data_IF_638450860965
#
_entry.id   IF_638450860965
#
_cell.length_a   1.000
_cell.length_b   1.000
_cell.length_c   1.000
_cell.angle_alpha   90.00
_cell.angle_beta   90.00
_cell.angle_gamma   90.00
#
_symmetry.space_group_name_H-M   'P 1'
#
loop_
_entity.id
_entity.type
_entity.pdbx_description
1 polymer ?
#
# COMPACT_ATOMS: atom_id res chain seq x y z
N UNK A 1 -34.44 -41.00 -4.63
CA UNK A 1 -34.13 -39.80 -5.03
C UNK A 1 -33.09 -39.41 -5.57
N UNK A 2 -33.47 -39.06 -6.52
CA UNK A 2 -31.93 -38.40 -7.34
C UNK A 2 -31.76 -37.52 -6.35
N UNK A 3 -30.19 -37.61 -5.90
CA UNK A 3 -29.49 -36.58 -5.24
C UNK A 3 -29.24 -35.29 -5.78
N UNK A 4 -30.11 -33.93 -5.66
CA UNK A 4 -29.89 -32.98 -6.51
C UNK A 4 -28.57 -32.13 -6.43
N UNK A 5 -27.89 -32.48 -7.51
CA UNK A 5 -26.80 -32.03 -7.35
C UNK A 5 -26.60 -30.75 -6.95
N UNK A 6 -25.71 -30.11 -6.01
CA UNK A 6 -25.26 -28.61 -5.93
C UNK A 6 -24.74 -27.85 -7.00
N UNK A 7 -25.21 -26.98 -6.64
CA UNK A 7 -24.85 -25.82 -7.84
C UNK A 7 -22.78 -25.49 -7.68
N UNK A 8 -22.52 -25.44 -6.09
CA UNK A 8 -20.85 -26.02 -5.92
C UNK A 8 -20.50 -26.44 -6.74
N UNK A 9 -21.12 -28.00 -6.89
CA UNK A 9 -20.33 -29.12 -7.47
C UNK A 9 -20.19 -28.80 -9.11
N UNK A 10 -21.41 -28.14 -10.00
CA UNK A 10 -21.84 -27.63 -11.32
C UNK A 10 -20.50 -26.62 -11.32
N UNK A 11 -20.11 -25.89 -10.37
CA UNK A 11 -18.38 -25.18 -10.50
C UNK A 11 -17.42 -25.85 -10.31
N UNK A 12 -17.69 -26.58 -9.85
CA UNK A 12 -16.15 -27.51 -9.77
C UNK A 12 -16.15 -28.40 -11.03
N UNK A 13 -17.17 -29.30 -11.36
CA UNK A 13 -16.97 -29.85 -12.62
C UNK A 13 -16.55 -29.12 -14.04
N UNK A 14 -17.10 -27.64 -13.97
CA UNK A 14 -16.52 -26.77 -15.11
C UNK A 14 -15.25 -26.54 -14.67
N UNK A 15 -14.43 -26.34 -13.74
CA UNK A 15 -13.29 -25.92 -12.93
C UNK A 15 -12.62 -26.89 -13.20
N UNK A 16 -12.85 -28.37 -13.02
CA UNK A 16 -11.76 -29.26 -12.40
C UNK A 16 -11.10 -29.73 -13.60
N UNK A 17 -10.76 -29.42 -14.93
CA UNK A 17 -9.54 -29.27 -15.47
C UNK A 17 -8.84 -28.89 -15.51
N UNK A 18 -9.14 -27.79 -14.90
CA UNK A 18 -7.98 -26.36 -14.68
C UNK A 18 -7.46 -26.48 -13.05
N UNK A 19 -8.14 -26.47 -12.27
CA UNK A 19 -7.95 -27.11 -11.18
C UNK A 19 -6.74 -28.27 -10.75
N UNK A 20 -7.14 -29.10 -11.05
CA UNK A 20 -5.85 -30.05 -11.21
C UNK A 20 -5.06 -30.57 -12.13
N UNK A 21 -4.54 -29.30 -12.67
CA UNK A 21 -3.50 -28.52 -14.02
C UNK A 21 -2.86 -27.94 -13.05
N UNK A 22 -3.32 -27.33 -12.32
CA UNK A 22 -2.78 -25.85 -11.37
C UNK A 22 -2.37 -26.31 -10.11
N UNK A 23 -3.28 -27.10 -9.13
CA UNK A 23 -2.97 -27.08 -8.02
C UNK A 23 -2.37 -29.03 -7.77
N UNK A 24 -1.28 -28.99 -6.95
CA UNK A 24 -0.37 -30.37 -6.52
C UNK A 24 -1.87 -30.89 -6.15
N UNK A 25 -1.86 -32.62 -5.54
CA UNK A 25 -2.74 -32.96 -5.20
C UNK A 25 -3.25 -32.89 -3.87
N UNK A 26 -2.15 -32.53 -3.05
CA UNK A 26 -2.06 -32.03 -1.71
C UNK A 26 -3.21 -30.67 -1.80
N UNK A 27 -2.03 -29.68 -2.51
CA UNK A 27 -3.46 -28.62 -2.49
C UNK A 27 -4.71 -28.57 -2.79
N UNK A 28 -5.00 -29.03 -3.88
CA UNK A 28 -6.41 -29.27 -4.31
C UNK A 28 -7.23 -29.96 -3.16
N UNK A 29 -6.48 -31.09 -2.85
CA UNK A 29 -7.30 -31.80 -1.38
C UNK A 29 -8.13 -30.70 -0.34
N UNK A 30 -6.84 -29.99 -0.31
CA UNK A 30 -6.99 -28.92 0.94
C UNK A 30 -8.19 -28.09 0.52
N UNK A 31 -7.78 -27.71 -0.71
CA UNK A 31 -9.08 -26.37 -0.96
C UNK A 31 -10.21 -27.04 -1.51
N UNK A 32 -10.81 -28.19 -1.63
CA UNK A 32 -11.98 -29.29 -1.78
C UNK A 32 -12.20 -29.30 0.06
N UNK A 33 -11.54 -29.48 1.07
CA UNK A 33 -11.97 -29.18 1.99
C UNK A 33 -12.51 -28.16 2.41
N UNK A 34 -12.00 -27.00 2.46
CA UNK A 34 -11.93 -25.50 2.69
C UNK A 34 -13.62 -25.11 2.10
N UNK A 35 -14.37 -25.42 1.33
CA UNK A 35 -15.12 -24.76 0.95
C UNK A 35 -16.15 -26.25 0.43
N UNK A 36 -16.00 -27.23 1.39
CA UNK A 36 -17.05 -28.62 1.61
C UNK A 36 -18.03 -28.08 1.87
N UNK A 37 -18.52 -26.99 3.23
CA UNK A 37 -20.12 -26.56 3.68
C UNK A 37 -20.57 -25.84 2.59
N UNK A 38 -20.21 -25.07 1.45
CA UNK A 38 -20.44 -24.56 0.83
C UNK A 38 -21.76 -25.52 0.01
N UNK A 39 -21.44 -26.51 -0.41
CA UNK A 39 -22.57 -27.58 -0.48
C UNK A 39 -23.93 -27.42 -0.14
N UNK A 40 -24.44 -27.15 1.38
CA UNK A 40 -25.55 -26.78 1.93
C UNK A 40 -25.88 -25.68 1.76
N UNK A 41 -25.85 -24.38 0.18
CA UNK A 41 -25.57 -23.62 0.48
C UNK A 41 -26.96 -23.43 -0.34
N UNK A 42 -28.04 -23.32 -0.94
CA UNK A 42 -28.92 -23.38 -1.90
C UNK A 42 -29.16 -22.09 -2.64
N UNK A 43 -28.86 -20.94 -2.03
CA UNK A 43 -28.87 -19.68 -3.05
C UNK A 43 -27.18 -19.64 -3.88
N UNK A 44 -27.50 -19.52 -5.26
CA UNK A 44 -26.80 -20.04 -5.99
C UNK A 44 -26.04 -18.13 -6.27
N UNK A 45 -26.32 -17.12 -5.87
CA UNK A 45 -25.57 -16.04 -5.81
C UNK A 45 -24.73 -16.10 -4.84
N UNK A 46 -25.19 -16.52 -3.36
CA UNK A 46 -23.95 -17.27 -2.37
C UNK A 46 -22.89 -17.58 -2.15
N UNK A 47 -23.31 -19.31 -3.58
CA UNK A 47 -22.72 -20.30 -3.39
C UNK A 47 -21.32 -19.76 -4.58
N UNK A 48 -21.81 -18.47 -5.09
CA UNK A 48 -20.57 -17.91 -6.38
C UNK A 48 -20.04 -17.05 -5.18
N UNK A 49 -20.51 -16.04 -4.50
CA UNK A 49 -19.72 -15.53 -3.24
C UNK A 49 -18.72 -16.26 -2.78
N UNK A 50 -19.36 -16.99 -1.83
CA UNK A 50 -18.41 -17.98 -1.16
C UNK A 50 -17.37 -18.33 -1.58
N UNK A 51 -17.77 -19.23 -3.20
CA UNK A 51 -16.57 -19.91 -3.88
C UNK A 51 -14.98 -18.99 -4.05
N UNK A 52 -16.00 -17.71 -4.52
CA UNK A 52 -14.73 -16.76 -4.88
C UNK A 52 -14.09 -16.34 -4.04
N UNK A 53 -14.78 -15.80 -2.51
CA UNK A 53 -13.73 -15.36 -1.61
C UNK A 53 -12.78 -16.15 -0.86
N UNK A 54 -13.30 -18.04 -1.03
CA UNK A 54 -12.24 -18.71 -0.49
C UNK A 54 -11.42 -19.37 -1.92
N UNK A 55 -11.75 -19.12 -3.05
CA UNK A 55 -10.71 -18.98 -3.73
C UNK A 55 -9.64 -18.23 -4.12
N UNK A 56 -9.84 -16.63 -3.45
CA UNK A 56 -8.94 -15.83 -3.92
C UNK A 56 -7.71 -16.14 -2.50
N UNK A 57 -8.73 -16.32 -1.14
CA UNK A 57 -8.02 -16.15 -0.13
C UNK A 57 -6.91 -17.60 -0.34
N UNK A 58 -7.24 -18.65 -1.22
CA UNK A 58 -6.58 -19.98 -1.19
C UNK A 58 -5.24 -19.45 -1.91
N UNK A 59 -5.66 -18.64 -3.24
CA UNK A 59 -4.55 -18.67 -4.29
C UNK A 59 -3.53 -17.72 -3.42
N UNK A 60 -3.82 -16.46 -2.50
CA UNK A 60 -3.30 -15.51 -1.82
C UNK A 60 -2.27 -16.35 -0.59
N UNK A 61 -3.09 -17.74 0.34
CA UNK A 61 -2.28 -18.05 0.87
C UNK A 61 -0.97 -19.74 0.03
N UNK A 62 -1.41 -20.08 -1.10
CA UNK A 62 -0.36 -20.23 -1.19
C UNK A 62 0.62 -19.28 -2.19
N UNK A 63 0.36 -18.37 -2.55
CA UNK A 63 1.51 -17.03 -2.76
C UNK A 63 2.31 -16.92 -1.32
N UNK A 64 1.82 -16.54 -0.24
CA UNK A 64 2.18 -16.59 1.20
C UNK A 64 3.05 -17.77 1.20
N UNK A 65 2.50 -18.84 1.27
CA UNK A 65 3.45 -19.93 1.38
C UNK A 65 5.00 -20.40 0.89
N UNK A 66 5.33 -19.44 0.07
CA UNK A 66 6.31 -19.20 -0.89
C UNK A 66 7.36 -18.15 -0.19
N UNK A 67 7.12 -17.52 0.88
CA UNK A 67 8.03 -16.85 1.98
C UNK A 67 8.28 -17.61 3.05
N UNK A 68 9.48 -17.06 3.63
CA UNK A 68 9.42 -17.13 5.45
C UNK A 68 9.30 -15.68 5.86
N UNK A 69 8.82 -15.88 6.96
CA UNK A 69 7.62 -14.78 8.03
C UNK A 69 8.08 -15.56 9.33
N UNK A 70 8.40 -14.50 10.48
CA UNK A 70 8.24 -14.87 11.57
C UNK A 70 6.86 -14.77 12.93
N UNK A 71 6.66 -15.86 13.14
CA UNK A 71 5.33 -16.29 13.86
C UNK A 71 5.09 -15.66 14.78
N UNK A 72 6.25 -15.13 15.83
CA UNK A 72 6.13 -14.11 17.03
C UNK A 72 5.78 -12.45 16.32
N UNK A 73 6.03 -12.23 15.75
CA UNK A 73 6.00 -10.92 14.97
C UNK A 73 4.61 -11.19 13.78
N UNK A 74 4.09 -12.42 13.37
CA UNK A 74 2.68 -12.15 12.93
C UNK A 74 1.61 -12.28 14.18
N UNK A 75 1.82 -13.09 14.80
CA UNK A 75 0.89 -13.06 16.19
C UNK A 75 0.90 -11.25 16.56
N UNK A 76 1.80 -10.78 17.02
CA UNK A 76 1.60 -9.41 17.57
C UNK A 76 0.74 -8.39 16.57
N UNK A 77 0.72 -9.09 15.10
CA UNK A 77 0.21 -8.28 14.31
C UNK A 77 -1.26 -8.46 14.15
N UNK A 78 -1.39 -9.28 14.99
CA UNK A 78 -2.95 -9.93 15.08
C UNK A 78 -3.32 -10.06 16.29
N UNK A 79 -2.86 -9.18 17.33
CA UNK A 79 -3.74 -8.71 18.65
C UNK A 79 -4.59 -7.28 17.95
N UNK A 80 -5.15 -7.54 19.50
CA UNK A 80 -6.78 -6.95 18.71
C UNK A 80 -6.65 -4.79 19.00
N UNK A 81 -5.27 -4.43 19.08
CA UNK A 81 -5.39 -3.37 19.35
C UNK A 81 -4.73 -2.47 17.80
N UNK A 82 -5.59 -1.53 17.40
CA UNK A 82 -5.40 -0.92 16.34
C UNK A 82 -4.31 0.23 16.10
N UNK A 83 -3.34 0.30 17.42
CA UNK A 83 -2.20 0.76 17.05
C UNK A 83 -1.02 -0.27 17.57
N UNK A 84 -0.15 -0.16 16.72
CA UNK A 84 1.22 -0.89 16.87
C UNK A 84 2.42 -0.44 16.23
N UNK A 85 3.61 -0.28 17.01
CA UNK A 85 4.50 -0.24 16.55
C UNK A 85 5.80 -1.21 16.40
N UNK A 86 6.83 -1.09 15.64
CA UNK A 86 7.84 -1.95 15.85
C UNK A 86 9.03 -1.52 16.22
N UNK A 87 9.39 -1.46 16.83
CA UNK A 87 10.98 -0.98 17.19
C UNK A 87 12.30 -1.57 16.32
N UNK A 88 12.96 -1.02 15.52
CA UNK A 88 14.31 -1.44 14.50
C UNK A 88 14.38 -1.53 13.54
N UNK A 89 15.27 -1.91 12.74
CA UNK A 89 15.29 -1.58 11.12
C UNK A 89 14.37 -2.02 10.37
N UNK A 90 13.83 -1.39 9.60
CA UNK A 90 12.59 -1.44 8.54
C UNK A 90 12.80 -2.32 7.58
N UNK A 91 14.31 -2.92 7.22
CA UNK A 91 14.32 -3.98 6.28
C UNK A 91 14.18 -4.90 7.56
N UNK A 92 14.46 -4.88 8.22
CA UNK A 92 14.58 -5.88 9.01
C UNK A 92 13.39 -6.70 9.49
N UNK A 93 12.27 -5.65 10.05
CA UNK A 93 11.01 -5.77 10.20
C UNK A 93 10.18 -6.47 9.12
N UNK A 94 10.04 -5.30 7.81
CA UNK A 94 9.51 -6.20 7.13
C UNK A 94 9.57 -7.70 6.36
N UNK A 95 11.45 -8.19 6.01
CA UNK A 95 12.00 -9.26 6.26
C UNK A 95 10.67 -10.36 6.52
N UNK A 96 11.00 -10.17 7.96
CA UNK A 96 10.03 -11.13 8.67
C UNK A 96 8.29 -11.01 8.79
N UNK A 97 8.09 -9.67 8.27
CA UNK A 97 6.03 -9.39 7.49
C UNK A 97 5.99 -10.49 7.03
N UNK A 98 4.92 -11.62 6.84
CA UNK A 98 4.34 -12.13 6.11
C UNK A 98 4.01 -11.03 4.65
N UNK A 99 4.22 -11.97 3.88
CA UNK A 99 4.01 -11.34 2.38
C UNK A 99 2.50 -11.15 1.86
N UNK A 100 2.07 -10.25 1.72
CA UNK A 100 0.61 -9.61 1.14
C UNK A 100 -0.21 -9.21 2.32
N UNK A 101 0.55 -9.36 3.33
CA UNK A 101 -0.56 -9.14 5.11
C UNK A 101 -0.89 -7.36 5.03
N UNK A 102 -0.48 -6.50 3.94
CA UNK A 102 -0.75 -5.02 4.39
C UNK A 102 -1.56 -4.54 2.96
N UNK A 103 -3.03 -4.20 3.64
CA UNK A 103 -3.54 -3.51 2.50
C UNK A 103 -3.64 -2.05 2.34
N UNK A 104 -2.70 -1.56 2.77
CA UNK A 104 -2.54 0.09 2.33
C UNK A 104 -0.85 0.51 3.10
N UNK A 105 -0.18 0.92 2.15
CA UNK A 105 0.77 1.87 2.65
C UNK A 105 0.89 3.39 2.71
N UNK A 106 1.57 3.97 3.29
CA UNK A 106 1.43 5.76 3.40
C UNK A 106 2.76 5.88 4.28
N UNK A 107 4.13 6.60 3.90
CA UNK A 107 4.98 6.92 4.56
C UNK A 107 5.35 7.85 3.63
N UNK A 108 6.49 8.73 4.63
CA UNK A 108 7.60 9.85 3.91
C UNK A 108 8.66 9.22 4.30
N UNK A 109 10.04 8.43 3.14
CA UNK A 109 11.22 8.20 3.51
C UNK A 109 11.66 9.31 4.60
N UNK A 110 13.06 8.68 5.10
CA UNK A 110 14.10 9.65 5.46
C UNK A 110 14.93 9.99 3.87
N UNK A 111 14.61 11.51 4.19
CA UNK A 111 15.70 12.10 2.68
C UNK A 111 16.77 11.53 2.48
N UNK A 112 17.48 11.16 1.43
CA UNK A 112 18.89 11.82 1.69
C UNK A 112 19.78 12.83 2.24
N UNK A 113 20.53 12.31 3.60
CA UNK A 113 21.32 13.29 4.47
C UNK A 113 20.33 14.97 4.65
N UNK A 114 19.43 14.57 4.53
CA UNK A 114 18.35 16.08 4.78
C UNK A 114 18.39 16.28 6.12
N UNK A 115 18.61 15.55 6.85
CA UNK A 115 18.44 15.02 8.79
C UNK A 115 19.76 14.37 9.47
N UNK A 116 19.95 14.76 10.70
CA UNK A 116 21.07 14.07 11.26
C UNK A 116 20.74 12.89 11.40
N UNK A 117 19.63 12.05 11.53
CA UNK A 117 19.47 10.50 11.61
C UNK A 117 20.31 9.33 11.25
N UNK A 118 20.39 9.67 10.19
CA UNK A 118 21.00 8.61 8.64
C UNK A 118 21.51 9.85 7.71
N UNK A 119 23.02 9.11 7.56
CA UNK A 119 23.92 9.54 6.73
C UNK A 119 24.48 8.17 5.53
N UNK A 120 24.37 8.80 4.54
CA UNK A 120 24.74 7.93 3.21
C UNK A 120 25.92 8.42 2.61
N UNK A 121 26.86 7.72 2.43
CA UNK A 121 28.22 8.04 1.76
C UNK A 121 27.60 8.93 0.04
N UNK A 122 27.29 8.42 -0.28
CA UNK A 122 26.30 8.89 -2.14
C UNK A 122 25.12 8.79 -2.12
N UNK A 123 24.75 9.48 -3.23
CA UNK A 123 23.34 9.27 -3.50
C UNK A 123 22.80 7.58 -4.33
N UNK A 124 23.71 6.92 -4.17
CA UNK A 124 24.02 5.52 -4.94
C UNK A 124 23.58 4.76 -4.07
N UNK A 125 24.53 5.03 -3.00
CA UNK A 125 23.74 4.24 -1.24
C UNK A 125 22.54 4.16 -1.09
N UNK A 126 22.69 5.51 -1.01
CA UNK A 126 21.18 5.69 -0.40
C UNK A 126 20.18 5.04 -1.44
N UNK A 127 20.12 4.79 -2.61
CA UNK A 127 18.76 4.34 -3.39
C UNK A 127 19.08 3.09 -3.47
N UNK A 128 20.18 2.07 -3.40
CA UNK A 128 20.21 0.48 -3.50
C UNK A 128 19.92 0.62 -1.95
N UNK A 129 19.82 1.28 -0.62
CA UNK A 129 18.72 1.01 0.70
C UNK A 129 17.13 1.11 0.56
N UNK A 130 17.45 1.98 -0.49
CA UNK A 130 15.92 2.30 -0.60
C UNK A 130 15.20 1.01 -1.92
N UNK A 131 15.74 0.58 -2.28
CA UNK A 131 15.48 -0.55 -3.31
C UNK A 131 15.65 -2.02 -2.80
N UNK A 132 16.67 -1.64 -1.33
CA UNK A 132 15.95 -2.66 -0.44
C UNK A 132 14.70 -3.29 0.20
N UNK A 133 14.37 -2.12 0.57
CA UNK A 133 13.30 -1.93 1.62
C UNK A 133 12.17 -1.98 0.84
N UNK A 134 11.88 -1.23 -0.37
CA UNK A 134 11.09 -1.01 -1.54
C UNK A 134 10.38 -2.51 -1.80
N UNK A 135 11.60 -3.48 -2.34
CA UNK A 135 11.35 -4.60 -2.56
C UNK A 135 10.33 -5.45 -1.76
N UNK A 136 10.61 -5.29 -0.32
CA UNK A 136 9.94 -5.77 0.91
C UNK A 136 8.97 -5.19 0.91
N UNK A 137 8.60 -3.44 0.82
CA UNK A 137 7.13 -3.37 0.53
C UNK A 137 6.42 -4.07 -0.45
N UNK A 138 6.95 -4.24 -1.38
CA UNK A 138 6.31 -4.76 -2.18
C UNK A 138 5.83 -5.83 -2.12
N UNK A 139 6.92 -6.94 -1.74
CA UNK A 139 6.11 -8.34 -1.01
C UNK A 139 4.75 -8.08 0.22
N UNK A 140 5.33 -7.23 0.84
CA UNK A 140 4.13 -7.36 2.29
C UNK A 140 3.31 -6.70 2.05
N UNK A 141 3.18 -5.50 0.89
CA UNK A 141 1.75 -5.03 0.30
C UNK A 141 1.02 -6.14 -0.16
N UNK A 142 -0.64 -5.80 -0.21
CA UNK A 142 -1.36 -7.41 -0.64
C UNK A 142 -1.53 -7.17 -2.38
N UNK A 143 -2.17 -8.29 -2.91
CA UNK A 143 -1.75 -7.34 -4.63
C UNK A 143 -3.38 -6.64 -4.90
N UNK A 144 -3.15 -6.07 -6.05
CA UNK A 144 -4.15 -4.50 -6.11
C UNK A 144 -3.91 -4.21 -5.48
N UNK A 145 -3.11 -3.57 -4.30
CA UNK A 145 -3.09 -2.42 -3.13
C UNK A 145 -2.10 -1.43 -3.90
N UNK A 146 -2.33 -0.20 -3.05
CA UNK A 146 -2.16 1.10 -3.19
C UNK A 146 -0.44 1.26 -2.22
N UNK A 147 0.11 2.00 -2.38
CA UNK A 147 0.95 2.86 -1.63
C UNK A 147 1.36 4.24 -2.38
N UNK A 148 0.89 5.17 -0.95
CA UNK A 148 1.09 6.37 -1.11
C UNK A 148 2.35 6.38 -0.39
N UNK A 149 3.20 8.01 -1.08
CA UNK A 149 4.81 8.08 -0.95
C UNK A 149 5.16 9.30 -1.17
N UNK A 150 5.13 10.10 0.02
CA UNK A 150 5.04 11.59 0.00
C UNK A 150 6.61 11.91 0.19
N UNK A 151 7.16 12.67 -1.06
CA UNK A 151 9.01 12.91 -0.91
C UNK A 151 8.94 14.21 -1.49
N UNK A 152 9.96 15.27 -1.11
CA UNK A 152 10.31 15.95 -1.19
C UNK A 152 11.78 16.56 -1.94
N UNK A 153 12.15 16.97 -3.15
CA UNK A 153 12.63 17.43 -3.47
C UNK A 153 13.84 17.85 -2.68
N UNK A 154 15.33 17.73 -3.02
CA UNK A 154 16.02 18.66 -2.06
C UNK A 154 16.96 19.34 -2.11
N UNK A 155 17.63 19.99 -1.73
CA UNK A 155 19.31 21.07 -3.10
C UNK A 155 20.40 20.01 -1.69
N UNK A 156 21.17 19.17 -2.01
CA UNK A 156 22.36 18.90 -1.94
C UNK A 156 22.95 18.50 -3.07
N UNK A 157 24.18 18.07 -2.41
CA UNK A 157 25.23 17.17 -3.41
C UNK A 157 25.29 15.94 -3.67
N UNK A 158 24.98 15.33 -4.21
CA UNK A 158 24.98 13.92 -4.46
C UNK A 158 26.62 12.91 -4.46
N UNK A 159 27.15 13.71 -4.27
CA UNK A 159 28.43 12.81 -3.42
C UNK A 159 28.86 12.07 -4.82
N UNK A 160 28.95 11.74 -6.59
CA UNK A 160 28.96 10.96 -7.33
C UNK A 160 30.08 11.35 -7.99
N UNK A 161 30.10 12.71 -8.37
CA UNK A 161 30.46 13.25 -9.28
C UNK A 161 30.87 14.26 -8.74
N UNK A 162 30.80 15.84 -7.52
CA UNK A 162 31.07 16.73 -7.17
C UNK A 162 31.38 16.31 -5.56
N UNK A 163 32.14 16.19 -4.80
CA UNK A 163 32.54 16.54 -3.58
C UNK A 163 32.42 17.75 -2.52
N UNK A 164 32.16 19.10 -3.70
CA UNK A 164 32.59 20.40 -3.22
C UNK A 164 31.46 20.67 -1.99
N UNK A 165 31.67 21.33 -1.23
CA UNK A 165 30.69 21.88 -0.25
C UNK A 165 29.72 23.29 -0.92
N UNK A 166 30.54 24.01 -1.98
CA UNK A 166 30.15 25.13 -2.34
C UNK A 166 29.52 24.92 -3.57
N UNK A 167 28.85 23.42 -4.21
CA UNK A 167 27.87 23.79 -5.43
C UNK A 167 27.64 22.29 -4.43
N UNK A 168 26.18 22.59 -4.24
CA UNK A 168 24.84 22.02 -3.97
C UNK A 168 23.52 22.41 -5.05
N UNK A 169 23.29 21.13 -5.56
CA UNK A 169 22.27 21.24 -6.85
C UNK A 169 20.65 20.31 -6.29
N UNK A 170 19.93 21.00 -7.14
CA UNK A 170 18.72 20.16 -6.73
C UNK A 170 18.67 18.81 -7.36
N UNK A 171 17.97 17.89 -6.44
CA UNK A 171 18.10 16.46 -6.36
C UNK A 171 16.62 15.94 -6.38
N UNK A 172 16.06 15.90 -7.87
CA UNK A 172 14.66 15.79 -8.07
C UNK A 172 14.33 13.95 -7.21
N UNK A 173 14.55 14.39 -5.96
CA UNK A 173 14.09 12.90 -5.55
C UNK A 173 12.69 11.73 -5.59
N UNK A 174 11.64 13.17 -6.29
CA UNK A 174 10.31 12.85 -6.84
C UNK A 174 10.47 11.64 -7.91
N UNK A 175 11.12 12.39 -8.92
CA UNK A 175 11.53 11.66 -10.19
C UNK A 175 12.50 10.18 -10.28
N UNK A 176 13.16 10.02 -8.90
CA UNK A 176 14.05 9.26 -9.01
C UNK A 176 13.50 7.69 -8.20
N UNK A 177 12.12 8.21 -7.47
CA UNK A 177 11.42 7.27 -6.58
C UNK A 177 10.67 6.58 -7.58
N UNK A 178 9.97 7.62 -8.49
CA UNK A 178 9.01 7.25 -9.56
C UNK A 178 10.06 6.10 -10.10
N UNK A 179 10.97 6.42 -10.85
CA UNK A 179 11.78 5.12 -11.80
C UNK A 179 12.05 3.79 -10.83
N UNK A 180 12.80 4.62 -9.90
CA UNK A 180 12.97 3.27 -8.65
C UNK A 180 11.42 2.33 -8.32
N UNK A 181 10.17 2.61 -7.97
CA UNK A 181 9.19 1.85 -7.82
C UNK A 181 8.57 1.32 -9.07
N UNK A 182 8.87 2.00 -10.25
CA UNK A 182 9.06 1.22 -11.15
C UNK A 182 9.56 0.46 -12.20
N UNK A 183 10.31 -0.17 -11.64
CA UNK A 183 12.01 -0.94 -11.71
C UNK A 183 11.49 -2.13 -10.57
N UNK A 184 10.93 -1.92 -9.49
CA UNK A 184 10.38 -2.97 -8.55
C UNK A 184 9.38 -3.65 -8.90
N UNK A 185 8.30 -3.08 -9.56
CA UNK A 185 7.39 -3.17 -10.04
C UNK A 185 5.93 -3.00 -9.87
N UNK A 186 5.89 -1.75 -9.03
CA UNK A 186 4.93 -1.00 -9.06
C UNK A 186 4.78 -0.21 -10.02
N UNK A 187 3.26 0.14 -10.20
CA UNK A 187 2.32 1.24 -11.47
C UNK A 187 2.85 2.53 -11.29
N UNK A 188 3.21 3.64 -11.31
CA UNK A 188 3.10 5.11 -10.56
C UNK A 188 1.64 5.11 -11.22
N UNK A 189 1.16 5.89 -10.93
CA UNK A 189 -0.52 6.39 -10.66
C UNK A 189 -0.96 7.96 -10.97
N UNK A 190 -0.25 8.62 -10.24
CA UNK A 190 -0.63 9.94 -9.72
C UNK A 190 0.63 10.53 -9.16
N UNK A 191 0.57 11.87 -9.44
CA UNK A 191 1.46 12.80 -8.61
C UNK A 191 0.65 14.01 -7.79
N UNK A 192 0.41 13.89 -6.62
CA UNK A 192 -0.47 15.12 -6.08
C UNK A 192 0.88 16.02 -5.24
N UNK A 193 0.38 17.53 -6.10
CA UNK A 193 1.56 17.75 -5.08
C UNK A 193 1.22 18.82 -4.03
N UNK A 194 1.75 18.43 -3.20
CA UNK A 194 1.22 19.16 -1.80
C UNK A 194 1.87 20.60 -1.81
N UNK A 195 1.28 21.31 -1.88
CA UNK A 195 1.74 22.91 -1.71
C UNK A 195 1.96 23.42 -0.40
N UNK A 196 2.88 23.24 0.86
CA UNK A 196 3.44 24.13 1.57
C UNK A 196 2.86 25.04 2.21
N UNK A 197 2.53 26.04 0.91
CA UNK A 197 2.47 27.76 1.22
C UNK A 197 4.22 28.46 1.28
N UNK A 198 4.44 28.78 2.24
CA UNK A 198 5.56 29.70 2.52
C UNK A 198 6.81 28.83 2.49
N UNK A 199 7.93 29.35 1.70
CA UNK A 199 8.89 28.81 1.74
C UNK A 199 10.04 28.96 2.99
N UNK A 200 10.49 27.76 3.45
CA UNK A 200 11.08 26.88 4.87
C UNK A 200 12.80 27.76 4.61
N UNK A 201 12.94 28.24 3.99
CA UNK A 201 14.51 28.44 3.86
C UNK A 201 14.56 29.92 3.78
N UNK A 202 15.88 30.39 3.88
CA UNK A 202 16.13 31.72 4.16
C UNK A 202 17.59 32.27 2.81
N UNK A 203 17.31 31.11 1.83
CA UNK A 203 18.46 31.18 0.58
C UNK A 203 18.46 32.32 0.04
N UNK A 204 17.26 32.81 -0.20
CA UNK A 204 16.91 34.06 -0.68
C UNK A 204 16.78 35.77 -0.48
N UNK A 205 17.42 35.67 1.38
CA UNK A 205 17.50 37.18 1.83
C UNK A 205 18.73 37.61 1.46
N UNK A 206 19.59 37.25 0.46
CA UNK A 206 20.47 38.20 0.14
C UNK A 206 19.84 39.34 -0.74
N UNK A 207 20.21 40.44 -0.15
CA UNK A 207 19.40 41.88 -0.38
C UNK A 207 20.02 42.21 -1.99
N UNK A 208 20.64 41.91 -3.01
CA UNK A 208 21.60 42.19 -3.36
C UNK A 208 20.05 42.37 -4.99
N UNK A 209 20.68 43.78 -5.42
CA UNK A 209 19.92 44.08 -6.80
C UNK A 209 19.45 42.91 -7.62
N UNK A 210 18.20 42.82 -7.73
CA UNK A 210 18.20 41.83 -9.34
C UNK A 210 18.60 42.19 -10.74
N UNK A 211 20.07 41.63 -11.10
CA UNK A 211 20.27 41.72 -12.34
C UNK A 211 19.77 40.27 -12.87
N UNK A 212 19.91 40.03 -13.87
CA UNK A 212 19.52 38.51 -14.29
C UNK A 212 19.75 37.45 -13.45
N UNK A 213 18.40 37.06 -12.83
CA UNK A 213 18.16 36.22 -11.62
C UNK A 213 18.84 34.88 -11.38
N UNK A 214 19.75 35.14 -10.75
CA UNK A 214 20.79 34.19 -10.66
C UNK A 214 20.82 33.20 -8.95
N UNK A 215 19.58 33.69 -8.55
CA UNK A 215 18.94 33.14 -7.27
C UNK A 215 17.58 32.28 -7.65
N UNK A 216 17.55 30.91 -7.92
CA UNK A 216 16.29 30.42 -8.52
C UNK A 216 15.28 30.10 -7.51
N UNK A 217 13.79 29.97 -7.99
CA UNK A 217 12.78 29.86 -6.96
C UNK A 217 12.92 28.65 -6.05
N UNK A 218 12.38 28.59 -4.79
CA UNK A 218 12.71 27.70 -3.98
C UNK A 218 11.44 26.63 -3.89
N UNK A 219 11.40 25.42 -3.65
CA UNK A 219 10.78 24.33 -3.82
C UNK A 219 9.82 24.80 -1.96
N UNK A 220 8.55 24.56 -2.88
CA UNK A 220 7.43 25.22 -1.45
C UNK A 220 6.37 23.79 -1.73
N UNK A 221 6.92 22.81 -2.43
CA UNK A 221 5.80 21.67 -2.29
C UNK A 221 7.12 20.18 -2.28
N UNK A 222 5.65 19.24 -2.18
CA UNK A 222 6.50 17.78 -1.62
C UNK A 222 5.15 17.55 -2.72
N UNK A 223 5.30 15.99 -2.94
CA UNK A 223 5.16 14.53 -4.08
C UNK A 223 4.43 14.10 -3.18
N UNK A 224 2.91 13.89 -3.37
CA UNK A 224 2.30 12.90 -3.16
C UNK A 224 2.31 11.69 -3.95
N UNK A 225 3.14 10.79 -3.78
CA UNK A 225 3.06 9.81 -5.12
C UNK A 225 1.92 9.07 -5.10
N UNK A 226 1.85 8.51 -5.96
CA UNK A 226 0.77 6.95 -5.33
C UNK A 226 0.75 5.92 -6.56
N UNK A 227 1.09 4.72 -6.23
CA UNK A 227 1.70 3.41 -6.48
C UNK A 227 0.97 2.45 -6.59
N UNK A 228 0.44 1.65 -7.16
CA UNK A 228 -0.13 0.23 -7.49
C UNK A 228 0.77 -0.56 -7.34
N UNK A 229 0.31 -1.74 -6.93
CA UNK A 229 0.98 -3.20 -6.89
C UNK A 229 0.05 -3.93 -8.12
N UNK A 230 0.75 -4.33 -8.89
CA UNK A 230 -0.16 -5.62 -9.33
C UNK A 230 1.27 -6.55 -10.12
N UNK A 231 0.80 -7.73 -8.65
CA UNK A 231 1.86 -8.83 -9.03
C UNK A 231 1.45 -9.86 -10.34
N UNK A 232 2.09 -10.30 -10.99
CA UNK A 232 2.01 -10.86 -12.50
C UNK A 232 1.86 -12.23 -11.98
N UNK A 233 0.21 -12.54 -12.12
CA UNK A 233 -0.42 -13.17 -11.82
C UNK A 233 -1.00 -13.91 -12.78
N UNK A 234 -0.96 -15.47 -13.33
CA UNK A 234 -1.68 -16.16 -14.69
C UNK A 234 -2.69 -16.83 -14.14
N UNK A 235 -3.02 -16.89 -12.88
CA UNK A 235 -4.18 -17.32 -12.41
C UNK A 235 -5.37 -17.14 -12.59
N UNK A 236 -6.08 -18.26 -13.10
CA UNK A 236 -7.43 -17.65 -13.33
C UNK A 236 -8.32 -17.48 -12.13
N UNK A 237 -9.27 -16.36 -12.20
CA UNK A 237 -10.13 -15.77 -11.27
C UNK A 237 -11.38 -16.46 -11.81
N UNK A 238 -12.13 -16.86 -10.42
CA UNK A 238 -14.00 -17.79 -10.95
C UNK A 238 -14.74 -16.58 -11.51
N UNK A 239 -15.58 -16.71 -12.57
CA UNK A 239 -16.36 -15.37 -12.68
C UNK A 239 -17.32 -14.86 -12.06
N UNK A 240 -17.36 -13.67 -11.63
CA UNK A 240 -18.25 -13.30 -10.33
C UNK A 240 -19.59 -12.89 -10.54
N UNK A 241 -20.44 -13.95 -11.83
CA UNK A 241 -21.41 -14.18 -11.61
C UNK A 241 -22.07 -15.66 -11.60
N UNK A 242 -20.86 -16.27 -12.21
CA UNK A 242 -21.76 -18.14 -12.17
C UNK A 242 -20.35 -18.75 -10.95
N UNK A 243 -19.16 -18.22 -10.79
CA UNK A 243 -18.00 -18.81 -9.85
C UNK A 243 -17.29 -19.90 -10.92
N UNK A 244 -17.53 -20.03 -12.04
CA UNK A 244 -16.57 -21.40 -13.03
C UNK A 244 -15.65 -20.81 -13.55
N UNK A 245 -13.98 -21.52 -13.48
CA UNK A 245 -13.12 -20.94 -14.18
C UNK A 245 -12.58 -21.16 -15.27
N UNK A 246 -13.72 -21.56 -15.90
CA UNK A 246 -14.00 -21.36 -17.99
C UNK A 246 -13.75 -20.09 -18.07
N UNK A 247 -12.70 -19.39 -18.40
CA UNK A 247 -12.41 -18.07 -18.68
C UNK A 247 -11.43 -17.91 -19.43
N UNK A 248 -11.83 -17.12 -20.06
CA UNK A 248 -10.05 -16.65 -21.21
C UNK A 248 -9.86 -15.29 -21.22
N UNK A 249 -8.39 -15.34 -20.60
CA UNK A 249 -7.43 -14.08 -20.67
C UNK A 249 -6.24 -13.55 -21.83
N UNK A 250 -7.13 -12.27 -22.45
CA UNK A 250 -6.93 -12.41 -23.72
C UNK A 250 -5.70 -11.18 -23.47
N UNK A 251 -6.19 -9.61 -22.76
CA UNK A 251 -5.67 -8.70 -22.24
C UNK A 251 -5.24 -8.71 -20.95
N UNK A 252 -4.10 -7.68 -20.72
CA UNK A 252 -3.89 -6.90 -19.78
C UNK A 252 -3.93 -5.43 -19.80
N UNK A 253 -5.01 -4.72 -18.66
CA UNK A 253 -5.41 -3.55 -18.83
C UNK A 253 -4.14 -2.76 -18.49
N UNK A 254 -3.71 -3.15 -17.42
CA UNK A 254 -2.68 -2.19 -16.71
C UNK A 254 -1.34 -3.48 -16.40
N UNK A 255 0.06 -3.19 -16.20
CA UNK A 255 1.34 -3.84 -16.11
C UNK A 255 1.07 -4.99 -15.00
N UNK A 256 1.28 -6.62 -14.84
CA UNK A 256 0.76 -7.45 -14.10
C UNK A 256 -0.79 -7.72 -13.46
N UNK A 257 -1.62 -6.91 -14.24
CA UNK A 257 -3.39 -6.90 -14.03
C UNK A 257 -3.94 -7.50 -15.36
N UNK A 258 -4.55 -8.82 -15.09
CA UNK A 258 -4.94 -9.44 -16.06
C UNK A 258 -6.19 -9.44 -16.10
N UNK A 259 -6.94 -9.16 -17.31
CA UNK A 259 -8.25 -8.96 -17.60
C UNK A 259 -8.50 -10.65 -17.63
N UNK A 260 -10.06 -10.93 -16.93
CA UNK A 260 -10.55 -12.15 -17.64
C UNK A 260 -12.24 -11.63 -18.14
N UNK A 261 -12.21 -13.11 -18.91
CA UNK A 261 -13.85 -13.04 -19.76
C UNK A 261 -14.57 -14.57 -19.69
N UNK A 262 -15.67 -14.66 -19.20
CA UNK A 262 -16.87 -15.93 -18.99
C UNK A 262 -16.67 -16.30 -20.01
N UNK A 263 -16.31 -17.52 -20.63
CA UNK A 263 -16.66 -18.81 -21.37
C UNK A 263 -17.97 -19.79 -20.95
N UNK A 264 -17.92 -19.84 -19.97
CA UNK A 264 -19.54 -20.85 -19.25
C UNK A 264 -20.76 -20.33 -20.05
N UNK A 265 -21.22 -21.34 -20.83
CA UNK A 265 -22.33 -20.79 -21.41
C UNK A 265 -23.46 -20.43 -21.02
N UNK A 266 -23.58 -21.08 -19.64
CA UNK A 266 -24.56 -21.87 -19.16
C UNK A 266 -24.62 -20.11 -17.83
N UNK A 267 -23.64 -19.30 -18.02
CA UNK A 267 -23.69 -18.34 -17.11
C UNK A 267 -24.77 -17.52 -16.69
N UNK A 268 -25.72 -16.83 -15.79
CA UNK A 268 -26.81 -16.09 -15.62
C UNK A 268 -27.00 -15.09 -16.08
N UNK A 269 -25.65 -14.54 -16.53
CA UNK A 269 -25.59 -12.96 -17.11
C UNK A 269 -24.95 -13.04 -18.36
N UNK A 270 -25.54 -12.49 -19.23
CA UNK A 270 -24.83 -12.72 -20.84
C UNK A 270 -25.10 -11.05 -20.90
N UNK A 271 -24.18 -10.45 -22.35
CA UNK A 271 -24.30 -9.56 -23.03
C UNK A 271 -25.34 -9.86 -24.49
N UNK A 272 -25.88 -8.73 -24.62
CA UNK A 272 -26.68 -8.65 -25.83
C UNK A 272 -26.15 -9.34 -27.25
N UNK A 273 -24.70 -9.61 -27.54
CA UNK A 273 -24.15 -10.15 -28.48
C UNK A 273 -23.49 -11.63 -27.65
N UNK A 274 -24.26 -12.42 -26.75
CA UNK A 274 -23.57 -12.94 -25.83
C UNK A 274 -22.39 -13.51 -25.79
N UNK A 275 -21.82 -12.55 -25.70
CA UNK A 275 -20.61 -12.15 -24.11
C UNK A 275 -20.88 -12.25 -22.70
N UNK A 276 -19.87 -13.01 -22.59
CA UNK A 276 -19.92 -13.03 -20.91
C UNK A 276 -19.25 -12.07 -20.05
N UNK A 277 -19.06 -11.54 -19.19
CA UNK A 277 -18.75 -10.71 -18.37
C UNK A 277 -17.34 -10.64 -17.74
N UNK A 278 -16.69 -9.45 -18.43
CA UNK A 278 -15.39 -9.11 -18.33
C UNK A 278 -15.13 -9.14 -16.97
N UNK A 279 -13.81 -8.97 -16.38
CA UNK A 279 -13.55 -8.92 -15.06
C UNK A 279 -12.02 -9.34 -14.69
N UNK A 280 -11.48 -8.42 -13.22
CA UNK A 280 -10.36 -9.17 -13.05
C UNK A 280 -10.28 -9.30 -11.11
N UNK A 281 -8.84 -9.57 -10.56
CA UNK A 281 -8.58 -9.78 -9.46
C UNK A 281 -8.93 -8.27 -8.88
N UNK A 282 -8.49 -7.17 -9.17
CA UNK A 282 -8.68 -6.15 -8.50
C UNK A 282 -10.02 -5.39 -8.29
N UNK A 283 -11.08 -6.18 -9.57
CA UNK A 283 -12.34 -5.86 -9.46
C UNK A 283 -13.22 -6.29 -8.19
N UNK A 284 -12.72 -7.66 -8.08
CA UNK A 284 -13.38 -8.45 -6.85
C UNK A 284 -12.58 -7.96 -5.61
N UNK A 285 -12.11 -7.23 -5.51
CA UNK A 285 -10.64 -6.82 -3.87
C UNK A 285 -11.16 -5.46 -4.11
N UNK A 286 -11.47 -4.36 -4.92
CA UNK A 286 -11.72 -3.08 -4.97
C UNK A 286 -13.03 -3.08 -4.83
N UNK A 287 -14.37 -3.84 -5.40
CA UNK A 287 -15.76 -3.14 -5.59
C UNK A 287 -16.49 -4.45 -4.75
N UNK A 288 -16.21 -5.17 -3.78
CA UNK A 288 -17.30 -5.83 -2.75
C UNK A 288 -18.21 -5.00 -2.15
N UNK A 289 -19.76 -5.32 -2.50
CA UNK A 289 -20.06 -4.33 -1.69
C UNK A 289 -20.35 -4.05 -0.06
N UNK A 290 -19.79 -5.78 0.05
CA UNK A 290 -19.82 -5.59 1.68
C UNK A 290 -19.09 -4.33 2.59
N UNK A 291 -17.93 -4.55 1.68
CA UNK A 291 -16.91 -3.27 2.14
C UNK A 291 -17.05 -2.05 1.75
N UNK A 292 -17.76 -1.88 0.20
CA UNK A 292 -18.47 -0.48 0.11
C UNK A 292 -19.34 -0.12 0.98
N UNK A 293 -20.30 -0.44 1.41
CA UNK A 293 -21.21 0.05 2.35
C UNK A 293 -20.44 0.68 3.92
N UNK A 294 -19.56 0.02 3.95
CA UNK A 294 -19.17 0.46 5.63
C UNK A 294 -18.02 1.21 5.31
N UNK A 295 -17.39 1.90 4.03
CA UNK A 295 -16.45 2.31 4.15
C UNK A 295 -16.59 3.67 3.33
N UNK A 296 -17.96 3.89 3.48
CA UNK A 296 -18.20 5.49 2.25
C UNK A 296 -17.29 6.95 2.66
N UNK A 297 -17.14 7.17 1.34
CA UNK A 297 -16.58 8.60 1.30
C UNK A 297 -17.23 9.51 0.97
N UNK A 298 -17.38 10.35 1.83
CA UNK A 298 -18.12 11.61 1.66
C UNK A 298 -17.63 12.61 0.59
N UNK A 299 -18.97 12.88 -0.07
CA UNK A 299 -18.57 13.60 -1.71
C UNK A 299 -17.50 14.88 -1.45
N UNK A 300 -17.93 15.62 -0.41
CA UNK A 300 -16.90 17.04 0.15
C UNK A 300 -15.33 16.41 0.13
N UNK A 301 -14.99 14.96 1.23
CA UNK A 301 -13.96 14.83 0.91
C UNK A 301 -13.52 13.97 -0.66
N UNK A 302 -14.15 13.32 -1.22
CA UNK A 302 -13.54 13.48 -2.92
C UNK A 302 -13.25 14.72 -3.54
N UNK A 303 -14.15 15.68 -3.63
CA UNK A 303 -14.14 16.56 -4.12
C UNK A 303 -12.70 17.79 -3.41
N UNK A 304 -12.39 17.49 -2.52
CA UNK A 304 -11.40 18.34 -1.76
C UNK A 304 -10.10 17.66 -2.78
N UNK A 305 -9.93 16.33 -2.62
CA UNK A 305 -8.98 15.57 -3.39
C UNK A 305 -8.87 15.20 -5.04
N UNK A 306 -9.81 16.25 -5.57
CA UNK A 306 -10.24 15.79 -6.97
C UNK A 306 -9.29 17.23 -7.92
N UNK A 307 -8.16 17.85 -6.78
CA UNK A 307 -7.23 18.82 -7.77
C UNK A 307 -6.00 17.80 -7.46
N UNK A 308 -5.27 17.62 -8.23
CA UNK A 308 -3.83 17.34 -7.99
C UNK A 308 -2.87 18.46 -7.46
N UNK A 309 -3.10 19.45 -7.47
CA UNK A 309 -2.48 20.24 -6.38
C UNK A 309 -3.69 20.62 -4.81
N UNK A 310 -2.54 20.05 -3.91
CA UNK A 310 -3.22 20.98 -2.68
C UNK A 310 -2.90 21.22 -1.35
N UNK A 311 -2.71 22.33 -1.13
CA UNK A 311 -2.71 23.47 -0.29
C UNK A 311 -2.79 22.75 0.90
N UNK A 312 -1.88 22.35 1.81
CA UNK A 312 -1.86 21.82 3.05
C UNK A 312 -0.88 22.42 4.10
N UNK A 313 -1.03 23.27 5.39
CA UNK A 313 -0.30 23.46 5.97
C UNK A 313 0.65 23.03 6.43
N UNK A 314 1.73 22.62 6.64
CA UNK A 314 2.86 22.29 7.19
C UNK A 314 2.72 21.97 9.12
N UNK A 315 3.35 20.80 9.55
CA UNK A 315 2.72 20.78 10.90
C UNK A 315 3.89 21.68 11.42
N UNK A 316 3.77 22.37 12.98
CA UNK A 316 4.26 23.27 12.82
C UNK A 316 5.18 22.81 14.05
N UNK A 317 6.39 22.45 14.80
CA UNK A 317 6.98 22.14 15.58
C UNK A 317 8.36 22.79 16.15
N UNK A 318 7.88 23.73 16.05
CA UNK A 318 9.29 24.73 16.85
C UNK A 318 8.18 25.78 17.89
N UNK A 319 8.29 25.90 18.69
CA UNK A 319 7.32 26.78 18.94
C UNK A 319 8.33 28.41 19.38
N UNK A 320 7.66 29.53 19.79
CA UNK A 320 8.42 30.87 19.20
C UNK A 320 9.46 30.91 20.28
N UNK A 321 9.88 30.05 21.64
CA UNK A 321 11.44 29.80 22.01
C UNK A 321 12.09 29.07 21.16
N UNK A 322 12.11 28.65 20.50
CA UNK A 322 12.44 27.37 19.53
C UNK A 322 12.99 25.90 19.72
N UNK A 323 12.08 25.80 20.59
CA UNK A 323 11.87 24.27 21.34
C UNK A 323 11.41 23.60 20.09
N UNK A 324 11.99 22.19 20.19
CA UNK A 324 11.06 21.13 19.12
C UNK A 324 10.28 21.07 20.30
N UNK A 325 8.60 21.05 19.83
CA UNK A 325 7.41 20.27 21.48
C UNK A 325 7.11 18.92 20.44
N UNK A 326 7.47 18.48 19.90
CA UNK A 326 7.05 17.35 19.00
C UNK A 326 8.42 15.84 19.15
N UNK A 327 9.38 16.38 19.87
CA UNK A 327 10.31 15.53 19.92
C UNK A 327 11.29 15.28 18.49
N UNK A 328 10.59 14.73 17.43
CA UNK A 328 10.88 14.18 15.82
C UNK A 328 11.26 15.56 15.13
N UNK A 329 11.86 15.45 14.11
CA UNK A 329 12.22 16.27 13.08
C UNK A 329 11.39 16.63 11.99
N UNK A 330 10.25 15.46 12.13
CA UNK A 330 9.45 15.73 10.20
C UNK A 330 8.35 14.87 10.15
N UNK A 331 7.25 15.43 11.03
CA UNK A 331 5.89 14.36 10.44
C UNK A 331 4.89 15.29 9.64
N UNK A 332 4.54 14.56 8.48
CA UNK A 332 3.64 15.07 7.25
C UNK A 332 1.88 15.18 7.91
N UNK A 333 1.36 15.79 7.11
CA UNK A 333 0.57 16.78 8.14
C UNK A 333 -0.35 15.43 7.80
N UNK A 334 -1.40 15.75 9.40
CA UNK A 334 -2.37 14.23 8.94
C UNK A 334 -3.65 14.35 7.71
N UNK A 335 -3.65 15.13 7.04
CA UNK A 335 -4.53 14.86 5.54
C UNK A 335 -4.00 13.93 4.92
N UNK A 336 -2.74 13.80 4.78
CA UNK A 336 -1.76 12.54 3.87
C UNK A 336 -2.06 11.37 4.37
N UNK A 337 -2.02 10.91 5.04
CA UNK A 337 -2.43 9.37 5.56
C UNK A 337 -4.10 9.32 5.78
N UNK A 338 -4.46 10.36 5.81
CA UNK A 338 -6.50 10.06 6.21
C UNK A 338 -7.04 9.55 4.67
N UNK A 339 -6.02 10.67 3.57
CA UNK A 339 -6.25 10.26 2.08
C UNK A 339 -6.00 9.00 1.91
N UNK A 340 -4.40 8.23 2.04
CA UNK A 340 -4.58 7.34 2.00
C UNK A 340 -5.41 5.98 2.03
N UNK A 341 -5.70 6.20 3.24
CA UNK A 341 -6.25 5.39 4.71
C UNK A 341 -8.02 4.85 3.92
N UNK A 342 -8.34 6.11 3.67
CA UNK A 342 -9.86 6.24 3.43
C UNK A 342 -10.04 5.97 2.07
N UNK A 343 -9.60 6.38 1.03
CA UNK A 343 -9.42 6.05 -0.61
C UNK A 343 -8.75 4.51 -0.75
N UNK A 344 -7.96 4.14 -0.32
CA UNK A 344 -7.05 2.95 -0.75
C UNK A 344 -7.20 1.49 0.45
N UNK A 345 -7.96 1.92 1.65
CA UNK A 345 -8.29 0.55 2.90
C UNK A 345 -9.61 0.49 2.61
N UNK A 346 -9.94 -0.40 3.83
CA UNK A 346 -11.13 -0.71 4.52
C UNK A 346 -11.12 -0.75 5.53
N UNK A 347 -12.29 -0.67 6.73
CA UNK A 347 -12.05 -0.89 7.90
C UNK A 347 -12.03 -2.02 8.15
N UNK A 348 -10.80 -1.99 9.30
CA UNK A 348 -10.57 -3.50 9.91
C UNK A 348 -9.23 -3.90 9.40
N UNK A 349 -8.64 -3.19 8.01
CA UNK A 349 -7.17 -3.49 7.55
C UNK A 349 -6.09 -2.71 8.34
N UNK A 350 -5.44 -3.62 7.70
CA UNK A 350 -3.38 -3.14 8.00
C UNK A 350 -3.38 -1.81 7.24
N UNK A 351 -3.07 -0.60 7.87
CA UNK A 351 -1.98 0.34 6.75
C UNK A 351 -0.80 0.51 8.12
N UNK A 352 -0.06 0.35 6.64
CA UNK A 352 1.47 0.10 7.16
C UNK A 352 2.26 1.31 7.05
N UNK A 353 3.21 2.37 7.68
CA UNK A 353 4.33 3.25 7.75
C UNK A 353 5.80 2.43 8.08
N UNK A 354 6.60 2.19 6.53
CA UNK A 354 7.46 1.93 7.25
C UNK A 354 8.79 2.68 8.13
N UNK A 355 8.19 3.82 8.08
CA UNK A 355 9.10 5.31 8.51
C UNK A 355 8.16 5.86 9.41
N UNK A 356 7.71 5.53 10.43
CA UNK A 356 6.51 5.93 11.04
C UNK A 356 6.93 7.06 12.17
N UNK A 357 8.35 7.62 12.44
CA UNK A 357 8.40 8.44 13.36
C UNK A 357 7.58 8.52 14.79
N UNK A 358 6.82 9.51 14.01
CA UNK A 358 5.97 9.36 15.68
C UNK A 358 4.67 8.71 15.59
N UNK A 359 4.68 8.10 14.40
CA UNK A 359 3.35 7.49 14.11
C UNK A 359 2.39 8.21 13.34
N UNK A 360 2.10 9.09 12.81
CA UNK A 360 0.98 10.31 12.52
C UNK A 360 0.07 9.11 11.65
N UNK A 361 0.66 8.07 10.67
CA UNK A 361 -0.16 7.16 9.57
C UNK A 361 -0.93 6.40 10.88
N UNK A 362 0.13 5.84 11.92
CA UNK A 362 -0.79 4.74 13.21
C UNK A 362 -2.14 5.70 13.87
N UNK A 363 -1.39 6.91 14.16
CA UNK A 363 -3.29 7.40 14.63
C UNK A 363 -4.13 7.76 13.91
N UNK A 364 -3.71 7.90 12.28
CA UNK A 364 -4.99 8.35 11.91
C UNK A 364 -5.78 6.74 10.85
N UNK A 365 -5.15 5.84 10.42
CA UNK A 365 -5.54 4.30 10.28
C UNK A 365 -6.18 4.28 11.75
N UNK A 366 -6.04 4.22 12.88
CA UNK A 366 -6.57 3.84 14.53
C UNK A 366 -7.89 4.85 14.10
N UNK A 367 -7.98 6.22 13.96
CA UNK A 367 -9.15 7.01 14.24
C UNK A 367 -10.01 6.42 13.01
N UNK A 368 -9.77 6.08 11.85
CA UNK A 368 -10.46 6.00 10.86
C UNK A 368 -11.35 4.11 10.70
N UNK A 369 -10.72 3.40 12.12
CA UNK A 369 -11.61 1.88 12.25
C UNK A 369 -10.47 1.03 11.38
N UNK A 370 -8.86 1.64 11.23
CA UNK A 370 -8.10 0.78 10.80
C UNK A 370 -6.73 0.38 11.50
N UNK A 371 -6.40 -0.78 11.76
CA UNK A 371 -5.08 -1.19 11.87
C UNK A 371 -4.09 -0.36 11.89
N UNK A 372 -3.26 0.67 12.53
CA UNK A 372 -2.15 1.26 12.08
C UNK A 372 -1.24 0.55 12.84
N UNK A 373 -0.20 0.14 11.83
CA UNK A 373 1.42 -0.44 11.73
C UNK A 373 2.56 0.86 11.46
N UNK A 374 3.30 0.88 12.50
CA UNK A 374 4.64 1.68 12.06
C UNK A 374 5.78 0.93 11.89
N UNK A 375 6.56 0.98 12.05
CA UNK A 375 8.29 1.07 11.90
C UNK A 375 9.04 1.95 12.43
N UNK A 376 9.43 2.28 13.57
CA UNK A 376 10.22 3.48 14.13
C UNK A 376 11.77 2.53 14.57
N UNK A 377 13.16 3.36 14.01
CA UNK A 377 14.70 2.54 14.21
C UNK A 377 14.57 3.28 15.24
N UNK A 378 15.00 4.76 15.71
CA UNK A 378 15.29 5.39 16.75
C UNK A 378 14.64 5.12 18.08
N UNK A 379 14.92 4.46 18.95
CA UNK A 379 14.42 4.23 20.40
C UNK A 379 14.58 5.20 21.48
N UNK A 380 15.18 6.12 21.04
CA UNK A 380 15.00 7.41 22.16
C UNK A 380 14.32 8.32 21.13
N UNK A 381 13.22 7.55 20.48
CA UNK A 381 11.79 8.39 20.20
C UNK A 381 10.50 8.03 21.08
N UNK A 382 10.73 7.43 22.02
CA UNK A 382 10.02 6.33 22.44
C UNK A 382 8.78 6.86 23.12
N UNK A 383 8.86 7.79 23.90
CA UNK A 383 8.73 8.72 25.25
C UNK A 383 7.68 9.68 24.31
N UNK A 384 8.04 10.04 23.17
CA UNK A 384 6.83 10.80 22.15
C UNK A 384 6.15 10.08 21.55
N UNK A 385 6.63 9.09 21.40
CA UNK A 385 5.62 8.04 20.32
C UNK A 385 4.32 7.71 21.61
N UNK A 386 4.94 7.69 22.63
CA UNK A 386 3.94 6.78 23.69
C UNK A 386 2.88 8.48 23.84
N UNK A 387 3.62 9.36 24.02
CA UNK A 387 2.82 10.85 24.14
C UNK A 387 1.76 10.87 22.91
N UNK A 388 2.58 10.76 22.07
CA UNK A 388 1.73 10.88 20.57
C UNK A 388 0.16 10.14 20.14
N UNK A 389 0.86 8.62 20.45
CA UNK A 389 -0.07 7.26 20.26
C UNK A 389 -0.93 7.40 21.43
N UNK A 390 -0.73 7.39 22.55
CA UNK A 390 -1.31 6.82 23.93
C UNK A 390 -1.28 5.82 24.29
N UNK A 391 -0.28 5.29 25.30
CA UNK A 391 0.46 4.71 25.63
C UNK A 391 -0.76 2.92 25.96
N UNK A 392 -1.75 3.63 26.51
CA UNK A 392 -2.72 2.23 26.91
C UNK A 392 -3.44 1.79 26.03
N UNK A 393 -3.15 1.83 24.78
CA UNK A 393 -3.72 1.49 23.35
C UNK A 393 -2.73 1.27 22.68
N UNK A 394 -1.52 1.56 22.81
CA UNK A 394 -0.35 0.79 22.00
C UNK A 394 0.32 -0.19 22.20
N UNK A 395 0.23 -1.01 20.85
CA UNK A 395 1.28 -2.60 21.75
C UNK A 395 2.76 -2.34 20.70
N UNK A 396 3.69 -2.30 21.15
CA UNK A 396 5.29 -2.56 21.06
C UNK A 396 5.90 -4.02 20.97
N UNK A 397 6.40 -3.75 19.82
CA UNK A 397 7.34 -5.35 19.26
C UNK A 397 8.85 -4.82 19.44
N UNK A 398 9.96 -5.30 19.96
CA UNK A 398 11.22 -5.25 19.30
C UNK A 398 11.73 -6.30 18.98
N UNK A 399 12.25 -5.68 18.26
CA UNK A 399 13.32 -6.46 16.89
C UNK A 399 14.28 -7.24 17.39
#
# INVERSE_FOLDING_TARGET
>A
MKDCKSYLETILEKSEKYLKKHFKAKEYKDFLQSISYIKNIKDKKEVVKFFEKHYYKFIKELYQAQYKYDEKLENFLQEKEDKKIIWGDCLRALRLMKSESISCMVTSPPYYNARNYAKWKNLDEYFKDMEKILKECYRVLDNHRVFVFNVGDIFDNDNLFTSSTWGKRRLPLGAYFIILFEKIGFTFVDDIIWDKGEVQSQRHKNGNKPYPYYQYPMNCYEHILIFHKHRLDENRYPCPVCGCLQVNGNAYTERGLKSWECKNLDCFERSKANRGKRFSAKTFITQNDENNIKNEISKDFIYAWRRDIKKINPVIKINSKGQNILGHSAPFPTQIPEFAVRMFSYKGERVLDPFAGLGTSIIVASKLGRVGIGIERDLSTKEYVYNFLGKENLKEFIL
#
